data_IF_243260944952
#
_entry.id   IF_243260944952
#
_cell.length_a   1.000
_cell.length_b   1.000
_cell.length_c   1.000
_cell.angle_alpha   90.00
_cell.angle_beta   90.00
_cell.angle_gamma   90.00
#
_symmetry.space_group_name_H-M   'P 1'
#
loop_
_entity.id
_entity.type
_entity.pdbx_description
1 polymer ?
#
# COMPACT_ATOMS: atom_id res chain seq x y z
N UNK A 1 19.62 -15.80 -8.55
CA UNK A 1 18.70 -14.04 -9.14
C UNK A 1 17.56 -14.48 -9.72
N UNK A 2 16.51 -14.14 -9.42
CA UNK A 2 15.07 -14.26 -10.01
C UNK A 2 14.92 -13.13 -10.83
N UNK A 3 14.73 -12.13 -12.28
CA UNK A 3 14.34 -10.92 -13.04
C UNK A 3 12.48 -11.50 -13.13
N UNK A 4 11.81 -10.56 -13.19
CA UNK A 4 10.52 -10.42 -13.76
C UNK A 4 10.30 -8.58 -13.66
N UNK A 5 9.29 -8.82 -15.25
CA UNK A 5 9.43 -7.45 -15.87
C UNK A 5 8.01 -7.62 -15.88
N UNK A 6 7.01 -7.04 -16.14
CA UNK A 6 5.33 -7.03 -16.09
C UNK A 6 4.62 -5.60 -16.69
N UNK A 7 4.32 -5.40 -17.34
CA UNK A 7 3.19 -4.66 -17.83
C UNK A 7 1.18 -5.41 -17.46
N UNK A 8 1.24 -4.28 -16.80
CA UNK A 8 -0.40 -4.23 -16.79
C UNK A 8 -1.22 -2.95 -17.22
N UNK A 9 -2.32 -3.26 -17.82
CA UNK A 9 -3.15 -2.24 -18.26
C UNK A 9 -4.27 -2.44 -16.73
N UNK A 10 -4.79 -1.19 -16.27
CA UNK A 10 -5.35 -1.81 -15.13
C UNK A 10 -7.09 -0.60 -15.72
N UNK A 11 -6.73 0.42 -16.34
CA UNK A 11 -7.97 1.21 -16.92
C UNK A 11 -8.33 1.21 -18.52
N UNK A 12 -8.40 0.60 -19.41
CA UNK A 12 -9.37 1.05 -20.47
C UNK A 12 -10.36 2.33 -20.95
N UNK A 13 -10.09 3.24 -21.33
CA UNK A 13 -11.30 4.14 -21.37
C UNK A 13 -11.80 4.12 -23.35
N UNK A 14 -12.58 3.00 -23.32
CA UNK A 14 -12.44 2.52 -25.22
C UNK A 14 -14.15 2.81 -25.24
N UNK A 15 -14.82 3.91 -24.79
CA UNK A 15 -15.84 4.35 -24.90
C UNK A 15 -16.19 5.08 -25.83
N UNK A 16 -15.42 5.94 -26.41
CA UNK A 16 -15.21 6.83 -27.64
C UNK A 16 -14.23 6.67 -28.48
N UNK A 17 -15.18 6.50 -29.75
CA UNK A 17 -13.74 5.82 -30.76
C UNK A 17 -12.82 6.51 -31.38
N UNK A 18 -12.55 7.37 -31.19
CA UNK A 18 -11.69 8.68 -31.82
C UNK A 18 -10.86 9.38 -31.37
N UNK A 19 -10.93 9.50 -29.93
CA UNK A 19 -10.22 10.22 -28.72
C UNK A 19 -9.16 9.90 -28.39
N UNK A 20 -7.86 9.32 -28.52
CA UNK A 20 -6.60 8.92 -27.41
C UNK A 20 -6.78 10.64 -26.98
N UNK A 21 -7.54 10.11 -25.77
CA UNK A 21 -7.42 10.64 -24.63
C UNK A 21 -6.85 10.75 -23.55
N UNK A 22 -5.86 9.80 -23.53
CA UNK A 22 -4.77 9.19 -22.41
C UNK A 22 -5.39 9.39 -21.28
N UNK A 23 -6.50 9.02 -21.23
CA UNK A 23 -6.89 8.07 -20.03
C UNK A 23 -6.97 6.61 -19.66
N UNK A 24 -6.11 5.89 -19.95
CA UNK A 24 -5.64 4.70 -19.85
C UNK A 24 -4.46 4.57 -18.38
N UNK A 25 -5.20 3.60 -17.64
CA UNK A 25 -4.18 3.34 -16.44
C UNK A 25 -3.50 2.25 -16.96
N UNK A 26 -1.93 2.82 -16.19
CA UNK A 26 -0.96 1.37 -17.01
C UNK A 26 0.01 1.66 -15.39
N UNK A 27 0.68 -0.10 -15.27
CA UNK A 27 1.60 0.02 -14.31
C UNK A 27 2.44 -1.12 -14.85
N UNK A 28 3.77 -0.60 -14.56
CA UNK A 28 4.88 -1.06 -15.46
C UNK A 28 5.61 -1.77 -13.73
N UNK A 29 6.27 -2.95 -13.86
CA UNK A 29 6.64 -3.53 -12.79
C UNK A 29 8.35 -4.15 -12.92
N UNK A 30 8.61 -4.36 -11.89
CA UNK A 30 10.26 -4.55 -12.05
C UNK A 30 10.35 -5.67 -10.62
N UNK A 31 10.55 -6.61 -10.76
CA UNK A 31 10.86 -7.10 -9.22
C UNK A 31 12.37 -8.13 -9.30
N UNK A 32 13.06 -8.11 -8.54
CA UNK A 32 14.17 -8.76 -8.30
C UNK A 32 14.20 -9.83 -6.87
N UNK A 33 14.90 -10.93 -6.95
CA UNK A 33 14.67 -12.25 -6.18
C UNK A 33 15.96 -12.29 -6.14
N UNK A 34 17.09 -12.41 -5.02
CA UNK A 34 18.34 -12.92 -4.28
C UNK A 34 18.36 -13.46 -3.53
N UNK A 35 18.53 -14.93 -3.40
CA UNK A 35 18.51 -16.18 -2.26
C UNK A 35 19.77 -15.67 -1.36
N UNK A 36 19.93 -16.09 -0.38
CA UNK A 36 20.97 -16.60 0.48
C UNK A 36 21.43 -15.18 0.82
N UNK A 37 20.57 -14.04 1.09
CA UNK A 37 20.97 -13.18 1.88
C UNK A 37 20.64 -13.31 3.20
N UNK A 38 21.60 -12.63 4.23
CA UNK A 38 21.37 -12.71 5.71
C UNK A 38 20.16 -14.01 6.01
N UNK A 39 20.81 -15.29 5.51
CA UNK A 39 20.08 -16.60 6.06
C UNK A 39 18.95 -16.15 5.32
N UNK A 40 18.29 -15.28 4.32
CA UNK A 40 16.91 -15.92 3.57
C UNK A 40 17.00 -15.25 2.30
N UNK A 41 16.17 -14.39 1.67
CA UNK A 41 15.88 -13.64 0.83
C UNK A 41 15.46 -12.60 0.22
N UNK A 42 16.60 -11.51 -0.27
CA UNK A 42 15.79 -10.27 -0.48
C UNK A 42 15.58 -10.27 -1.57
N UNK A 43 13.97 -9.34 -1.85
CA UNK A 43 12.78 -8.82 -2.88
C UNK A 43 13.11 -7.45 -2.99
N UNK A 44 13.39 -6.94 -4.33
CA UNK A 44 13.28 -5.01 -4.49
C UNK A 44 12.18 -5.38 -5.74
N UNK A 45 12.02 -4.34 -5.34
CA UNK A 45 10.78 -4.22 -6.46
C UNK A 45 10.89 -2.07 -6.87
N UNK A 46 10.76 -2.53 -8.49
CA UNK A 46 9.85 -0.92 -8.65
C UNK A 46 8.77 -0.76 -9.73
N UNK A 47 7.91 -0.10 -9.34
CA UNK A 47 6.94 0.01 -9.93
C UNK A 47 6.74 1.29 -10.83
N UNK A 48 6.19 1.95 -11.78
CA UNK A 48 5.57 2.88 -12.32
C UNK A 48 4.20 2.98 -12.42
N UNK A 49 3.48 3.53 -11.84
CA UNK A 49 1.49 3.60 -12.00
C UNK A 49 1.28 4.63 -12.67
N UNK A 50 0.70 4.63 -13.74
CA UNK A 50 0.13 5.61 -14.69
C UNK A 50 -0.95 6.00 -14.77
N UNK A 51 -2.10 6.78 -14.20
CA UNK A 51 -3.52 7.00 -13.98
C UNK A 51 -3.33 7.92 -14.57
N UNK A 52 -3.12 8.23 -16.47
CA UNK A 52 -3.63 9.51 -16.74
C UNK A 52 -3.94 10.54 -16.97
N UNK A 53 -5.29 10.15 -16.47
CA UNK A 53 -6.34 11.24 -15.71
C UNK A 53 -7.12 10.92 -14.77
N UNK A 54 -6.99 11.56 -13.13
CA UNK A 54 -8.20 11.17 -12.17
C UNK A 54 -9.74 11.75 -12.44
N UNK A 55 -10.27 11.09 -12.98
CA UNK A 55 -12.08 11.99 -13.09
C UNK A 55 -12.12 12.51 -11.82
N UNK A 56 -12.71 13.58 -11.79
CA UNK A 56 -13.03 14.76 -10.70
C UNK A 56 -14.30 14.51 -11.02
N UNK A 57 -15.73 14.13 -10.50
CA UNK A 57 -16.91 13.86 -11.06
C UNK A 57 -17.54 14.01 -12.09
N UNK A 58 -17.59 12.64 -12.49
CA UNK A 58 -18.99 12.79 -13.77
C UNK A 58 -20.33 13.69 -13.35
N UNK A 59 -20.11 14.72 -13.95
CA UNK A 59 -21.32 15.48 -13.92
C UNK A 59 -21.89 15.21 -15.10
N UNK A 60 -22.69 14.29 -14.58
CA UNK A 60 -24.02 13.29 -15.42
C UNK A 60 -24.55 13.97 -16.85
N UNK A 61 -24.64 15.37 -17.01
CA UNK A 61 -24.72 16.37 -17.60
C UNK A 61 -24.09 16.61 -19.26
N UNK A 62 -22.65 16.25 -18.98
CA UNK A 62 -21.85 16.39 -19.92
C UNK A 62 -21.04 14.96 -20.02
N UNK A 63 -20.77 13.71 -21.08
CA UNK A 63 -20.21 12.94 -21.21
C UNK A 63 -18.80 13.73 -21.53
N UNK A 64 -18.08 14.48 -21.07
CA UNK A 64 -16.63 14.88 -21.24
C UNK A 64 -15.84 15.14 -20.00
N UNK A 65 -15.22 13.61 -19.89
CA UNK A 65 -13.92 13.44 -19.15
C UNK A 65 -13.18 14.59 -18.56
N UNK A 66 -13.35 15.76 -18.25
CA UNK A 66 -12.39 16.66 -18.08
C UNK A 66 -11.04 16.33 -17.65
N UNK A 67 -10.08 16.06 -18.22
CA UNK A 67 -8.95 16.28 -17.59
C UNK A 67 -7.77 16.75 -17.09
N UNK A 68 -9.08 17.92 -16.95
CA UNK A 68 -7.87 19.40 -16.47
C UNK A 68 -7.54 19.33 -14.60
N UNK A 69 -7.67 17.75 -14.15
CA UNK A 69 -7.75 18.29 -12.34
C UNK A 69 -5.92 17.33 -12.21
N UNK A 70 -5.64 17.04 -13.23
CA UNK A 70 -3.74 17.03 -13.00
C UNK A 70 -3.70 15.53 -12.97
N UNK A 71 -2.23 15.20 -13.06
CA UNK A 71 -1.52 14.01 -13.52
C UNK A 71 -1.25 13.02 -11.58
N UNK A 72 -1.85 11.74 -11.19
CA UNK A 72 -1.82 10.92 -10.72
C UNK A 72 -0.40 9.89 -11.16
N UNK A 73 0.52 9.86 -10.93
CA UNK A 73 1.22 9.32 -11.84
C UNK A 73 2.68 9.13 -10.76
N UNK A 74 3.17 8.11 -10.25
CA UNK A 74 3.93 7.90 -8.98
C UNK A 74 4.80 6.83 -9.39
N UNK A 75 5.77 6.42 -8.65
CA UNK A 75 7.03 5.58 -8.88
C UNK A 75 6.84 5.01 -7.81
N UNK A 76 6.92 3.56 -7.61
CA UNK A 76 7.39 3.01 -5.91
C UNK A 76 8.59 2.48 -5.78
N UNK A 77 9.85 2.21 -5.05
CA UNK A 77 10.92 1.80 -4.86
C UNK A 77 11.35 1.27 -3.71
N UNK A 78 11.25 0.01 -3.57
CA UNK A 78 11.56 -0.74 -2.40
C UNK A 78 12.02 -2.03 -2.49
N UNK A 79 12.38 -2.57 -1.23
CA UNK A 79 12.64 -3.82 -1.08
C UNK A 79 12.13 -4.81 0.16
N UNK A 80 12.30 -6.19 0.45
CA UNK A 80 11.86 -6.79 1.48
C UNK A 80 13.01 -7.86 1.61
N UNK A 81 13.59 -7.61 3.00
CA UNK A 81 14.54 -8.74 3.11
C UNK A 81 13.73 -10.05 4.37
N UNK A 82 13.62 -10.80 3.84
CA UNK A 82 13.02 -11.81 5.23
C UNK A 82 13.91 -13.97 5.23
N UNK A 83 13.91 -14.10 6.48
CA UNK A 83 14.90 -15.10 6.75
C UNK A 83 14.42 -15.39 8.19
N UNK A 84 15.40 -16.28 8.00
CA UNK A 84 15.76 -16.69 9.52
C UNK A 84 17.26 -16.72 10.31
N UNK A 85 17.30 -15.86 11.35
CA UNK A 85 18.56 -15.23 12.18
C UNK A 85 18.36 -15.97 13.76
N UNK A 86 19.42 -16.39 14.32
CA UNK A 86 19.66 -16.64 15.52
C UNK A 86 17.74 -17.21 16.29
N UNK A 87 17.49 -18.50 15.40
CA UNK A 87 16.32 -19.11 15.63
C UNK A 87 15.08 -18.37 15.59
N UNK A 88 15.17 -17.09 14.96
CA UNK A 88 13.71 -16.09 14.67
C UNK A 88 13.66 -16.29 13.46
N UNK A 89 12.36 -16.09 13.51
CA UNK A 89 11.89 -15.50 11.83
C UNK A 89 11.67 -14.06 11.90
N UNK A 90 12.44 -13.68 10.85
CA UNK A 90 12.43 -12.30 10.46
C UNK A 90 11.65 -11.98 9.45
N UNK A 91 11.45 -10.76 8.93
CA UNK A 91 11.16 -9.89 8.04
C UNK A 91 10.98 -8.23 7.99
N UNK A 92 11.89 -7.89 7.25
CA UNK A 92 11.99 -6.33 7.08
C UNK A 92 11.79 -5.68 6.09
N UNK A 93 10.84 -4.62 5.84
CA UNK A 93 10.42 -3.90 4.11
C UNK A 93 9.97 -2.65 4.56
N UNK A 94 10.78 -1.86 3.43
CA UNK A 94 10.65 -0.57 3.13
C UNK A 94 10.75 -0.13 1.66
N UNK A 95 9.33 0.61 1.38
CA UNK A 95 8.92 1.26 0.23
C UNK A 95 8.94 2.56 0.31
N UNK A 96 9.22 3.36 -0.84
CA UNK A 96 9.38 4.65 -1.22
C UNK A 96 8.03 5.41 -2.15
N UNK A 97 7.69 6.09 -2.09
CA UNK A 97 6.95 6.84 -3.24
C UNK A 97 6.90 8.21 -3.65
N UNK A 98 7.16 8.36 -5.05
CA UNK A 98 7.24 9.39 -5.42
C UNK A 98 6.87 9.80 -6.77
N UNK A 99 6.53 11.31 -7.03
CA UNK A 99 5.71 11.16 -8.15
C UNK A 99 5.05 12.72 -8.43
N UNK A 100 3.30 12.30 -8.95
CA UNK A 100 2.73 13.58 -8.83
C UNK A 100 1.57 12.44 -7.83
N UNK A 101 0.19 13.42 -7.35
CA UNK A 101 -0.64 13.03 -6.80
C UNK A 101 -1.68 13.76 -6.93
N UNK A 102 -1.89 14.48 -7.99
CA UNK A 102 -2.97 15.61 -8.33
C UNK A 102 -4.15 15.09 -8.34
N UNK A 103 -5.19 15.96 -7.83
CA UNK A 103 -6.51 15.42 -8.03
C UNK A 103 -7.05 14.26 -6.68
N UNK A 104 -6.03 13.89 -5.59
CA UNK A 104 -5.98 13.19 -4.76
C UNK A 104 -6.61 13.66 -3.67
N UNK A 105 -6.60 15.20 -3.99
CA UNK A 105 -6.83 15.77 -1.98
C UNK A 105 -8.50 16.08 -2.03
N UNK A 106 -8.85 15.45 -0.80
CA UNK A 106 -10.40 15.82 -0.59
C UNK A 106 -11.60 16.11 -1.15
N UNK A 107 -11.71 15.72 -2.50
CA UNK A 107 -12.41 16.89 -3.30
C UNK A 107 -12.40 18.46 -3.36
N UNK A 108 -11.45 18.54 -2.93
CA UNK A 108 -11.27 20.01 -3.88
C UNK A 108 -10.47 19.48 -5.27
N UNK A 109 -11.36 19.50 -6.00
CA UNK A 109 -10.86 19.75 -7.87
C UNK A 109 -9.84 21.00 -7.56
N UNK A 110 -9.02 20.62 -8.09
CA UNK A 110 -8.18 22.20 -8.44
C UNK A 110 -6.66 21.99 -8.35
N UNK A 111 -5.92 21.47 -7.24
CA UNK A 111 -4.42 21.97 -7.20
C UNK A 111 -3.98 20.70 -8.23
N UNK A 112 -3.43 21.43 -9.40
CA UNK A 112 -3.17 20.77 -10.40
C UNK A 112 -1.53 20.43 -9.77
N UNK A 113 -0.58 20.93 -8.62
CA UNK A 113 1.15 20.37 -8.58
C UNK A 113 0.90 20.00 -7.22
N UNK A 114 0.26 18.74 -7.14
CA UNK A 114 0.18 17.86 -6.03
C UNK A 114 1.16 17.08 -6.46
N UNK A 115 2.71 17.10 -4.85
CA UNK A 115 4.04 16.66 -5.27
C UNK A 115 3.55 15.09 -4.42
N UNK A 116 3.75 13.89 -4.49
CA UNK A 116 3.92 12.71 -3.66
C UNK A 116 5.04 12.23 -3.23
N UNK A 117 5.25 12.19 -1.88
CA UNK A 117 6.51 11.64 -1.11
C UNK A 117 6.11 10.99 0.03
N UNK A 118 5.50 9.64 -0.15
CA UNK A 118 5.57 8.62 0.79
C UNK A 118 6.31 7.74 0.86
N UNK A 119 6.28 6.89 2.23
CA UNK A 119 6.86 5.91 2.38
C UNK A 119 5.97 4.85 3.65
N UNK A 120 6.63 3.21 2.99
CA UNK A 120 6.16 2.88 4.00
C UNK A 120 7.26 1.69 4.69
N UNK A 121 7.34 0.87 6.00
CA UNK A 121 7.66 0.32 6.34
C UNK A 121 7.20 -1.16 7.24
N UNK A 122 7.50 -1.70 6.90
CA UNK A 122 7.25 -3.20 7.86
C UNK A 122 8.59 -3.94 8.59
N UNK A 123 7.66 -4.02 9.86
CA UNK A 123 9.25 -5.06 10.66
C UNK A 123 8.23 -6.57 11.06
N UNK A 124 8.84 -7.54 11.15
CA UNK A 124 8.19 -8.60 12.06
C UNK A 124 9.01 -9.47 12.03
N UNK A 125 8.79 -10.45 13.41
CA UNK A 125 10.11 -11.64 14.10
C UNK A 125 8.91 -12.02 15.00
N UNK A 126 9.25 -13.60 14.73
CA UNK A 126 8.68 -14.57 14.70
C UNK A 126 9.58 -15.81 15.20
N UNK A 127 8.59 -16.31 16.12
CA UNK A 127 9.40 -17.66 16.22
C UNK A 127 8.64 -19.41 16.55
N UNK A 128 8.83 -20.23 15.98
CA UNK A 128 7.79 -21.25 16.13
C UNK A 128 8.20 -22.38 16.74
N UNK A 129 7.71 -22.62 17.88
CA UNK A 129 8.07 -23.83 19.19
C UNK A 129 7.85 -25.35 18.57
N UNK A 130 8.60 -25.73 17.42
CA UNK A 130 7.92 -27.20 16.49
C UNK A 130 8.14 -28.40 17.58
N UNK A 131 8.97 -28.26 18.58
CA UNK A 131 9.41 -29.45 19.82
C UNK A 131 8.43 -29.46 20.47
N UNK A 132 7.61 -28.53 20.89
CA UNK A 132 6.36 -28.51 21.86
C UNK A 132 5.00 -28.85 21.24
N UNK A 133 4.86 -29.19 22.50
CA UNK A 133 3.13 -29.55 22.07
C UNK A 133 1.84 -28.56 21.48
N UNK A 134 1.37 -29.15 20.70
CA UNK A 134 0.69 -28.04 19.68
C UNK A 134 1.76 -27.19 18.75
N UNK A 135 2.67 -27.27 18.76
CA UNK A 135 3.92 -26.40 18.29
C UNK A 135 3.34 -24.92 18.10
N UNK A 136 3.32 -24.15 18.71
CA UNK A 136 2.96 -22.97 18.78
C UNK A 136 3.78 -22.10 17.98
N UNK A 137 3.35 -20.91 17.64
CA UNK A 137 4.41 -19.83 17.24
C UNK A 137 3.42 -18.69 17.36
N UNK A 138 4.49 -17.61 17.91
CA UNK A 138 4.19 -16.34 18.27
C UNK A 138 5.06 -14.98 16.49
N UNK A 139 4.37 -14.22 16.62
CA UNK A 139 4.84 -13.32 15.45
C UNK A 139 4.34 -11.76 15.99
N UNK A 140 5.38 -10.90 16.64
CA UNK A 140 5.35 -9.31 16.88
C UNK A 140 5.31 -9.05 14.88
N UNK A 141 4.23 -7.68 14.97
CA UNK A 141 4.05 -7.34 13.78
C UNK A 141 3.98 -5.67 13.96
N UNK A 142 4.91 -4.93 13.10
CA UNK A 142 4.85 -3.49 12.83
C UNK A 142 4.86 -3.01 11.46
N UNK A 143 3.46 -2.13 11.13
CA UNK A 143 3.79 -1.79 9.95
C UNK A 143 3.73 -0.25 9.87
N UNK A 144 4.03 0.65 9.38
CA UNK A 144 3.93 2.14 9.16
C UNK A 144 3.69 2.65 7.70
N UNK A 145 2.75 3.19 7.56
CA UNK A 145 2.21 3.55 6.33
C UNK A 145 2.18 5.44 6.56
N UNK A 146 2.43 6.11 5.78
CA UNK A 146 2.80 7.84 6.15
C UNK A 146 1.65 8.20 5.86
N UNK A 147 1.34 8.90 6.65
CA UNK A 147 -0.01 9.94 6.19
C UNK A 147 0.44 11.17 5.51
N UNK A 148 -0.34 11.91 5.33
CA UNK A 148 -0.77 13.58 4.67
C UNK A 148 -1.64 14.53 5.98
N UNK A 149 -0.61 15.24 6.46
CA UNK A 149 -0.91 16.06 7.72
C UNK A 149 -2.17 17.29 6.57
N UNK A 150 -2.74 17.72 7.74
CA UNK A 150 -3.07 19.15 7.29
C UNK A 150 -1.82 20.32 6.64
N UNK A 151 -0.94 20.04 7.05
CA UNK A 151 0.11 21.16 6.53
C UNK A 151 0.31 20.70 5.64
N UNK A 152 0.71 19.86 4.84
CA UNK A 152 1.27 19.27 3.88
C UNK A 152 0.40 19.45 2.96
N UNK A 153 -1.07 19.21 3.12
CA UNK A 153 -1.85 19.89 1.98
C UNK A 153 -2.16 20.90 1.95
N UNK A 154 -1.91 21.95 2.44
CA UNK A 154 -1.76 23.16 2.16
C UNK A 154 -0.16 23.56 1.40
N UNK A 155 0.62 22.84 1.70
CA UNK A 155 1.74 23.09 1.01
C UNK A 155 1.85 22.22 0.02
N UNK A 156 0.20 21.68 -0.60
CA UNK A 156 0.53 20.82 -2.15
C UNK A 156 1.27 19.66 -2.28
N UNK A 157 1.36 18.74 -1.08
CA UNK A 157 2.28 17.67 -0.69
C UNK A 157 0.71 16.52 -0.47
N UNK A 158 1.80 15.26 -0.90
CA UNK A 158 0.63 14.30 -1.03
C UNK A 158 1.78 13.04 -0.21
N UNK A 159 1.40 12.93 1.33
CA UNK A 159 1.75 12.05 1.90
C UNK A 159 1.85 10.86 2.66
N UNK A 160 0.85 10.97 1.58
CA UNK A 160 -0.05 9.14 2.16
C UNK A 160 0.28 8.04 1.10
N UNK A 161 0.53 6.83 1.83
CA UNK A 161 1.18 5.69 1.08
C UNK A 161 0.05 4.49 0.36
N UNK A 162 0.36 4.71 -0.89
CA UNK A 162 -0.79 4.03 -1.41
C UNK A 162 -0.48 2.73 -1.59
N UNK A 163 -1.43 1.70 -1.46
CA UNK A 163 -0.91 0.30 -1.16
C UNK A 163 -1.02 -0.55 -2.17
N UNK A 164 -1.48 0.24 -3.67
CA UNK A 164 -1.65 -0.33 -4.47
C UNK A 164 -2.45 -1.35 -5.01
N UNK A 165 -3.71 -1.75 -5.30
CA UNK A 165 -4.05 -2.99 -5.70
C UNK A 165 -4.59 -3.89 -4.51
N UNK A 166 -4.37 -3.23 -2.93
CA UNK A 166 -4.98 -3.68 -1.71
C UNK A 166 -5.37 -5.01 -1.24
N UNK A 167 -5.10 -5.70 -0.84
CA UNK A 167 -5.68 -7.04 -0.72
C UNK A 167 -5.45 -7.24 0.91
N UNK A 168 -6.28 -6.61 1.82
CA UNK A 168 -6.02 -6.07 3.13
C UNK A 168 -6.27 -7.20 4.16
N UNK A 169 -7.09 -7.94 3.82
CA UNK A 169 -8.21 -9.10 4.77
C UNK A 169 -6.34 -9.71 5.42
N UNK A 170 -5.39 -9.88 4.53
CA UNK A 170 -4.22 -10.46 5.16
C UNK A 170 -3.47 -9.93 6.51
N UNK A 171 -3.45 -8.68 5.94
CA UNK A 171 -2.52 -7.11 6.78
C UNK A 171 -3.07 -7.08 7.89
N UNK A 172 -3.96 -6.38 7.43
CA UNK A 172 -4.70 -5.06 8.82
C UNK A 172 -6.08 -5.70 9.28
N UNK A 173 -6.44 -7.22 9.32
CA UNK A 173 -7.58 -7.72 9.70
C UNK A 173 -8.32 -7.74 8.39
N UNK A 174 -9.31 -8.56 8.80
CA UNK A 174 -10.91 -9.29 7.45
C UNK A 174 -11.66 -8.03 7.51
N UNK A 175 -11.95 -6.99 8.20
CA UNK A 175 -13.10 -5.80 7.81
C UNK A 175 -12.52 -5.00 6.73
N UNK A 176 -11.19 -5.31 6.86
CA UNK A 176 -10.29 -3.95 5.96
C UNK A 176 -11.17 -2.36 6.28
N UNK A 177 -11.19 -2.17 7.48
CA UNK A 177 -11.79 -1.49 7.74
C UNK A 177 -10.94 0.35 7.39
N UNK A 178 -9.32 -0.32 7.82
CA UNK A 178 -8.64 0.85 7.47
C UNK A 178 -7.72 0.94 6.15
N UNK A 179 -8.11 0.63 5.14
CA UNK A 179 -7.76 0.39 3.84
C UNK A 179 -9.01 0.92 3.05
N UNK A 180 -8.46 1.25 1.60
CA UNK A 180 -9.20 2.46 0.91
C UNK A 180 -8.83 3.63 0.90
N UNK A 181 -7.36 3.61 0.95
CA UNK A 181 -6.73 4.78 1.15
C UNK A 181 -6.29 5.23 -0.16
N UNK A 182 -7.14 6.63 -0.79
CA UNK A 182 -6.59 6.97 -1.64
C UNK A 182 -7.65 7.66 -2.41
N UNK A 183 -8.98 7.19 -2.51
CA UNK A 183 -9.81 7.93 -3.22
C UNK A 183 -11.19 8.04 -2.92
N UNK A 184 -10.95 9.01 -1.77
CA UNK A 184 -12.39 9.70 -0.93
C UNK A 184 -13.31 8.76 -0.26
N UNK A 185 -13.35 7.45 -0.76
CA UNK A 185 -14.06 6.44 -0.34
C UNK A 185 -14.73 6.89 1.01
N UNK A 186 -15.90 5.88 1.47
CA UNK A 186 -15.78 6.29 2.71
C UNK A 186 -15.41 4.91 3.68
N UNK A 187 -14.25 5.16 3.74
CA UNK A 187 -13.80 3.78 4.62
C UNK A 187 -11.91 4.32 4.65
N UNK A 188 -11.21 3.90 5.17
CA UNK A 188 -9.87 4.10 5.17
C UNK A 188 -9.25 5.10 6.23
N UNK A 189 -8.27 5.43 6.65
CA UNK A 189 -7.79 6.93 7.47
C UNK A 189 -7.87 8.12 6.76
N UNK A 190 -8.46 8.37 5.47
CA UNK A 190 -8.79 9.42 5.02
C UNK A 190 -7.55 9.98 4.52
N UNK A 191 -6.45 9.66 4.04
CA UNK A 191 -4.72 10.07 3.94
C UNK A 191 -4.20 9.93 5.23
N UNK A 192 -4.59 10.15 6.17
CA UNK A 192 -4.00 9.87 7.61
C UNK A 192 -2.83 8.86 7.61
N UNK A 193 -2.64 7.87 6.68
CA UNK A 193 -1.41 6.78 6.69
C UNK A 193 -1.95 5.68 8.05
N UNK A 194 -1.24 5.37 8.20
CA UNK A 194 -1.32 3.78 9.16
C UNK A 194 -0.46 3.30 9.94
N UNK A 195 -0.90 2.66 11.69
CA UNK A 195 0.11 2.64 12.05
C UNK A 195 -0.80 0.87 12.35
N UNK A 196 0.15 -0.24 12.15
CA UNK A 196 -0.29 -1.41 12.76
C UNK A 196 0.57 -2.04 13.82
N UNK A 197 0.15 -2.01 15.10
CA UNK A 197 0.87 -2.90 16.25
C UNK A 197 -0.21 -4.19 16.35
N UNK A 198 0.55 -5.45 15.85
CA UNK A 198 -0.14 -6.58 16.52
C UNK A 198 0.60 -7.56 17.22
N UNK A 199 -0.15 -8.80 17.26
CA UNK A 199 0.62 -10.14 17.97
C UNK A 199 -0.31 -10.92 17.24
N UNK A 200 0.61 -12.27 16.30
CA UNK A 200 0.04 -13.23 15.30
C UNK A 200 0.22 -14.42 16.24
N UNK A 201 -0.68 -15.25 16.64
CA UNK A 201 -0.19 -16.57 17.23
C UNK A 201 -1.30 -17.53 16.46
N UNK A 202 -0.17 -18.75 16.63
CA UNK A 202 -0.71 -19.68 15.60
C UNK A 202 -0.12 -21.38 16.48
N UNK A 203 -1.37 -22.08 16.52
CA UNK A 203 -1.00 -23.43 16.87
C UNK A 203 -1.84 -25.11 16.46
N UNK A 204 -1.23 -26.08 15.95
CA UNK A 204 -1.90 -27.00 15.48
C UNK A 204 -2.56 -27.90 16.33
N UNK A 205 -3.29 -28.26 17.40
CA UNK A 205 -4.12 -28.70 18.23
C UNK A 205 -4.09 -30.26 18.39
N UNK A 206 -4.04 -30.67 16.96
CA UNK A 206 -4.10 -31.88 16.45
C UNK A 206 -4.21 -31.99 14.64
N UNK A 207 -3.39 -32.91 14.26
CA UNK A 207 -3.30 -33.19 12.71
C UNK A 207 -4.47 -32.70 11.94
N UNK A 208 -4.34 -31.55 10.91
CA UNK A 208 -5.02 -31.07 10.09
C UNK A 208 -5.75 -29.88 10.57
N UNK A 209 -5.65 -29.80 11.93
CA UNK A 209 -5.86 -28.40 12.44
C UNK A 209 -5.12 -27.44 12.40
N UNK A 210 -5.60 -26.26 12.49
CA UNK A 210 -4.47 -25.08 12.81
C UNK A 210 -5.54 -23.92 13.42
N UNK A 211 -5.24 -23.44 14.62
CA UNK A 211 -5.52 -22.31 15.00
C UNK A 211 -4.81 -21.21 14.85
N UNK A 212 -5.53 -19.96 14.55
CA UNK A 212 -4.89 -18.87 14.56
C UNK A 212 -6.06 -17.49 15.51
N UNK A 213 -4.69 -16.92 16.02
CA UNK A 213 -5.86 -15.53 16.37
C UNK A 213 -4.45 -14.38 16.59
N UNK A 214 -4.90 -13.03 16.11
CA UNK A 214 -4.24 -12.18 15.99
C UNK A 214 -5.19 -10.98 16.52
N UNK A 215 -4.03 -10.21 17.03
CA UNK A 215 -4.57 -9.41 18.05
C UNK A 215 -3.89 -7.83 16.99
N UNK A 216 -4.65 -6.85 17.03
CA UNK A 216 -4.22 -5.78 16.18
C UNK A 216 -4.68 -4.44 17.04
N UNK A 217 -3.36 -3.31 16.80
CA UNK A 217 -3.82 -2.66 17.54
C UNK A 217 -3.40 -1.03 16.45
N UNK A 218 -4.50 -0.36 16.67
CA UNK A 218 -4.52 0.48 15.09
C UNK A 218 -4.32 2.05 15.31
N UNK A 219 -3.57 2.51 14.65
CA UNK A 219 -3.55 4.43 15.14
C UNK A 219 -3.11 4.49 13.52
N UNK A 220 -3.79 5.96 13.30
CA UNK A 220 -3.38 6.78 12.31
C UNK A 220 -1.50 7.58 12.31
N UNK A 221 -1.02 7.62 11.36
CA UNK A 221 0.30 8.23 11.58
C UNK A 221 0.21 9.54 11.33
N UNK A 222 -0.54 10.03 11.32
CA UNK A 222 -0.80 11.84 11.11
C UNK A 222 -2.13 12.47 12.24
N UNK A 223 -1.95 13.02 13.52
CA UNK A 223 -3.05 13.30 13.70
C UNK A 223 -4.26 14.19 12.89
N UNK A 224 -5.38 14.45 13.69
CA UNK A 224 -6.53 15.13 13.36
C UNK A 224 -6.49 16.21 13.88
N UNK A 225 -6.16 17.38 13.63
CA UNK A 225 -5.80 18.84 14.09
C UNK A 225 -7.59 18.93 14.52
N UNK A 226 -7.81 18.96 15.64
CA UNK A 226 -9.17 19.49 16.31
C UNK A 226 -9.39 21.04 15.93
N UNK A 227 -10.48 21.73 14.87
CA UNK A 227 -10.38 22.43 14.75
C UNK A 227 -11.23 23.78 15.51
#
# INVERSE_FOLDING_TARGET
MKLVAGFIRTREDSRVVEIDDGNDGNVFLVHANLKGVLGGQFSGIYTYFDNGCSPVTANAATAAVDCNNGENNFHTIGGRQAGKMFGLDYRGEYYYQFGRADGVQNGNAGDPDTDRSAYMFGLRVGKSFNNVTFKPGVTLWYDYLSGTSDQDQIDGDWNSFNTLFDTGHKFYGLQDVFLGIGNGGVGGTRGLGLQDLAVKFKMHPMPGWTFKFDAHAFATAEGICEI
#
